data_IF_593286117537
#
_entry.id   IF_593286117537
#
_cell.length_a   1.000
_cell.length_b   1.000
_cell.length_c   1.000
_cell.angle_alpha   90.00
_cell.angle_beta   90.00
_cell.angle_gamma   90.00
#
_symmetry.space_group_name_H-M   'P 1'
#
loop_
_entity.id
_entity.type
_entity.pdbx_description
1 polymer ?
#
# COMPACT_ATOMS: atom_id res chain seq x y z
N UNK A 1 -7.67 -8.55 11.01
CA UNK A 1 -8.76 -8.26 10.29
C UNK A 1 -8.96 -9.68 9.82
N UNK A 2 -10.29 -9.93 10.00
CA UNK A 2 -11.44 -11.37 9.42
C UNK A 2 -11.37 -11.23 8.11
N UNK A 3 -11.30 -12.78 7.40
CA UNK A 3 -11.73 -12.53 6.14
C UNK A 3 -13.20 -12.27 5.75
N UNK A 4 -13.88 -11.90 6.86
CA UNK A 4 -15.33 -11.75 6.73
C UNK A 4 -15.55 -10.19 6.59
N UNK A 5 -14.56 -9.60 7.31
CA UNK A 5 -14.77 -8.03 7.23
C UNK A 5 -13.81 -7.57 6.09
N UNK A 6 -12.76 -7.83 5.83
CA UNK A 6 -12.27 -7.81 4.57
C UNK A 6 -13.12 -7.88 3.49
N UNK A 7 -13.72 -8.80 3.06
CA UNK A 7 -15.19 -9.14 1.95
C UNK A 7 -16.11 -8.32 1.97
N UNK A 8 -16.27 -7.77 3.55
CA UNK A 8 -17.55 -6.81 3.77
C UNK A 8 -17.40 -5.19 3.17
N UNK A 9 -15.94 -4.94 3.62
CA UNK A 9 -15.77 -3.93 3.24
C UNK A 9 -15.14 -3.54 1.89
N UNK A 10 -14.76 -4.46 1.19
CA UNK A 10 -14.10 -4.31 -0.11
C UNK A 10 -14.96 -4.68 -1.10
N UNK A 11 -16.04 -5.34 -0.66
CA UNK A 11 -16.94 -5.47 -1.67
C UNK A 11 -18.01 -4.42 -2.04
N UNK A 12 -18.50 -3.06 -0.92
CA UNK A 12 -19.16 -2.16 -1.49
C UNK A 12 -18.50 -1.14 -1.96
N UNK A 13 -17.02 -0.91 -1.72
CA UNK A 13 -15.80 -0.09 -1.93
C UNK A 13 -15.96 0.57 -3.66
N UNK A 14 -16.43 1.40 -3.98
CA UNK A 14 -16.51 2.06 -5.33
C UNK A 14 -15.23 2.93 -5.79
N UNK A 15 -14.51 3.31 -4.91
CA UNK A 15 -13.16 3.93 -4.76
C UNK A 15 -12.38 3.36 -6.21
N UNK A 16 -11.84 4.48 -7.08
CA UNK A 16 -10.78 4.77 -7.40
C UNK A 16 -9.83 3.59 -7.22
N UNK A 17 -9.23 3.30 -8.16
CA UNK A 17 -7.83 2.15 -8.00
C UNK A 17 -6.73 2.53 -7.06
N UNK A 18 -6.25 3.98 -7.17
CA UNK A 18 -5.36 4.73 -6.73
C UNK A 18 -5.51 5.57 -5.38
N UNK A 19 -7.26 5.17 -4.87
CA UNK A 19 -7.69 6.00 -3.95
C UNK A 19 -7.85 4.84 -2.59
N UNK A 20 -8.11 3.48 -3.17
CA UNK A 20 -7.77 2.38 -2.34
C UNK A 20 -6.91 1.60 -1.64
N UNK A 21 -5.74 1.29 -3.17
CA UNK A 21 -5.06 0.34 -3.55
C UNK A 21 -4.43 0.48 -1.62
N UNK A 22 -3.63 1.71 -1.36
CA UNK A 22 -2.86 1.90 0.05
C UNK A 22 -3.72 1.26 1.43
N UNK A 23 -5.11 1.58 1.76
CA UNK A 23 -6.07 1.17 2.53
C UNK A 23 -6.11 -0.56 2.41
N UNK A 24 -6.39 -0.84 1.14
CA UNK A 24 -6.81 -2.37 0.73
C UNK A 24 -5.49 -3.37 0.80
N UNK A 25 -4.21 -2.93 0.65
CA UNK A 25 -3.02 -3.38 0.79
C UNK A 25 -3.04 -3.85 2.26
N UNK A 26 -3.02 -2.57 3.12
CA UNK A 26 -2.86 -2.69 4.63
C UNK A 26 -3.74 -3.69 5.32
N UNK A 27 -5.17 -3.67 5.18
CA UNK A 27 -6.31 -4.41 5.37
C UNK A 27 -5.92 -5.91 4.78
N UNK A 28 -4.65 -6.38 3.85
CA UNK A 28 -4.65 -7.35 3.89
C UNK A 28 -3.26 -7.91 4.36
N UNK A 29 -2.14 -6.80 4.65
CA UNK A 29 -1.15 -7.20 5.72
C UNK A 29 -2.44 -7.98 7.27
N UNK A 30 -3.13 -7.21 7.65
CA UNK A 30 -3.65 -7.31 8.40
C UNK A 30 -4.79 -8.31 8.51
N UNK A 31 -5.03 -8.71 7.38
CA UNK A 31 -5.95 -10.17 6.89
C UNK A 31 -5.21 -11.77 7.35
N UNK A 32 -3.72 -11.20 7.13
CA UNK A 32 -2.82 -12.46 6.65
C UNK A 32 -1.87 -12.13 8.49
N UNK A 33 -1.55 -11.30 9.25
CA UNK A 33 -1.18 -10.93 10.28
C UNK A 33 -0.01 -10.66 10.01
N UNK A 34 0.28 -10.03 9.09
CA UNK A 34 1.82 -9.86 8.65
C UNK A 34 2.17 -8.11 8.98
N UNK A 35 3.10 -7.39 9.31
CA UNK A 35 3.69 -6.29 9.26
C UNK A 35 3.21 -5.47 8.40
N UNK A 36 2.73 -4.10 8.48
CA UNK A 36 2.77 -2.85 7.00
C UNK A 36 4.00 -2.60 6.62
N UNK A 37 3.83 -2.22 5.60
CA UNK A 37 5.37 -1.36 5.17
C UNK A 37 5.58 -0.66 6.45
N UNK A 38 4.55 0.48 6.61
CA UNK A 38 5.34 1.18 8.02
C UNK A 38 5.60 0.89 9.27
N UNK A 39 4.84 -0.16 9.45
CA UNK A 39 5.62 -1.07 10.96
C UNK A 39 7.34 -1.24 10.93
N UNK A 40 7.39 -1.77 9.75
CA UNK A 40 9.21 -2.51 9.67
C UNK A 40 9.65 -1.95 8.27
N UNK A 41 9.18 -0.86 7.84
CA UNK A 41 10.35 0.33 6.85
C UNK A 41 9.62 1.99 6.97
N UNK A 42 9.39 2.44 8.21
CA UNK A 42 8.70 4.00 8.79
C UNK A 42 9.30 4.61 7.98
N UNK A 43 10.45 5.07 7.04
CA UNK A 43 11.38 5.55 6.55
C UNK A 43 11.37 5.15 4.85
N UNK A 44 10.84 4.02 4.26
CA UNK A 44 10.03 3.62 2.91
C UNK A 44 11.41 3.56 2.18
N UNK A 45 12.43 3.06 2.53
CA UNK A 45 13.22 2.60 1.87
C UNK A 45 13.74 1.71 0.91
N UNK A 46 12.99 0.43 2.06
CA UNK A 46 13.10 -1.27 1.33
C UNK A 46 11.65 -1.65 0.80
N UNK A 47 10.72 -1.41 1.85
CA UNK A 47 9.39 -1.97 1.55
C UNK A 47 8.23 -0.43 1.58
N UNK A 48 7.85 0.24 0.78
CA UNK A 48 7.12 0.76 0.66
C UNK A 48 6.21 1.23 -0.42
N UNK A 49 5.07 1.72 -0.29
CA UNK A 49 4.07 1.89 -1.55
C UNK A 49 4.37 2.56 -3.09
N UNK A 50 5.52 3.79 -2.72
CA UNK A 50 6.09 4.47 -3.93
C UNK A 50 7.67 4.88 -3.12
N UNK A 51 8.41 4.80 -4.01
CA UNK A 51 9.87 5.02 -3.92
C UNK A 51 10.36 6.25 -4.80
N UNK A 52 10.31 7.57 -4.00
CA UNK A 52 10.91 8.10 -4.47
C UNK A 52 12.19 7.57 -6.03
N UNK A 53 12.63 7.75 -6.98
CA UNK A 53 13.57 7.45 -7.98
C UNK A 53 14.45 8.49 -8.50
N UNK A 54 15.21 9.05 -8.73
CA UNK A 54 15.73 9.79 -9.61
C UNK A 54 16.12 9.34 -11.18
N UNK A 55 15.10 10.38 -12.11
CA UNK A 55 15.27 10.22 -13.35
C UNK A 55 16.38 10.34 -13.63
N UNK A 56 16.91 9.58 -15.06
CA UNK A 56 18.57 10.04 -15.77
C UNK A 56 18.62 11.22 -16.16
N UNK A 57 17.30 12.13 -16.25
CA UNK A 57 17.82 13.38 -16.36
C UNK A 57 17.43 14.72 -15.42
N UNK A 58 17.67 14.16 -14.25
CA UNK A 58 17.72 15.33 -13.17
C UNK A 58 16.21 15.37 -12.49
N UNK A 59 15.26 14.95 -12.90
CA UNK A 59 13.67 14.95 -12.34
C UNK A 59 14.05 14.18 -11.25
N UNK A 60 12.87 14.31 -10.36
CA UNK A 60 12.76 13.94 -9.29
C UNK A 60 10.96 12.83 -9.84
N UNK A 61 11.11 11.57 -9.63
CA UNK A 61 9.71 10.70 -10.16
C UNK A 61 9.27 9.92 -8.73
N UNK A 62 8.31 9.15 -9.03
CA UNK A 62 8.02 8.27 -7.70
C UNK A 62 7.56 6.79 -8.87
N UNK A 63 8.16 5.48 -8.57
CA UNK A 63 7.93 3.94 -9.24
C UNK A 63 6.94 4.12 -8.26
N UNK A 64 6.07 3.14 -8.35
CA UNK A 64 5.25 2.43 -7.66
C UNK A 64 6.22 0.58 -7.34
N UNK A 65 6.03 0.81 -6.31
CA UNK A 65 7.01 -0.77 -6.12
C UNK A 65 6.35 -1.89 -5.30
#
# INVERSE_FOLDING_TARGET
MTPQEFISKWQLSQLKERSASQEHFLDLCRLLDEPTPAEVDPQGTWYCFEKGTSKTDGGQGWADV
#
